data_IF_034158628286
#
_entry.id   IF_034158628286
#
_cell.length_a   1.000
_cell.length_b   1.000
_cell.length_c   1.000
_cell.angle_alpha   90.00
_cell.angle_beta   90.00
_cell.angle_gamma   90.00
#
_symmetry.space_group_name_H-M   'P 1'
#
loop_
_entity.id
_entity.type
_entity.pdbx_description
1 polymer ?
#
# COMPACT_ATOMS: atom_id res chain seq x y z
N UNK A 1 -14.75 -13.42 1.73
CA UNK A 1 -14.46 -13.54 2.60
C UNK A 1 -12.85 -13.74 3.40
N UNK A 2 -12.09 -14.95 2.34
CA UNK A 2 -10.49 -14.87 2.67
C UNK A 2 -9.94 -13.40 2.52
N UNK A 3 -10.49 -12.57 1.22
CA UNK A 3 -9.59 -11.00 1.15
C UNK A 3 -10.22 -10.25 2.41
N UNK A 4 -11.37 -10.02 2.71
CA UNK A 4 -11.67 -9.10 4.13
C UNK A 4 -10.60 -9.78 5.28
N UNK A 5 -10.74 -10.88 5.87
CA UNK A 5 -9.78 -11.42 6.74
C UNK A 5 -8.51 -11.05 6.48
N UNK A 6 -7.90 -11.31 5.14
CA UNK A 6 -6.04 -10.72 4.99
C UNK A 6 -6.18 -9.18 5.57
N UNK A 7 -7.35 -8.49 4.49
CA UNK A 7 -7.06 -7.25 5.00
C UNK A 7 -7.15 -6.72 6.57
N UNK A 8 -8.40 -7.13 6.81
CA UNK A 8 -8.54 -6.99 8.54
C UNK A 8 -7.60 -7.36 9.35
N UNK A 9 -6.80 -8.56 9.30
CA UNK A 9 -5.69 -8.81 10.07
C UNK A 9 -4.88 -7.86 9.96
N UNK A 10 -4.41 -7.79 8.35
CA UNK A 10 -2.95 -6.79 8.21
C UNK A 10 -3.28 -5.15 8.90
N UNK A 11 -4.17 -5.06 9.16
CA UNK A 11 -4.23 -3.53 9.99
C UNK A 11 -4.04 -4.12 11.68
N UNK A 12 -4.39 -5.05 12.16
CA UNK A 12 -4.38 -5.09 12.83
C UNK A 12 -2.94 -5.20 13.73
N UNK A 13 -2.15 -6.19 12.75
CA UNK A 13 -0.33 -6.18 12.51
C UNK A 13 0.11 -4.58 12.00
N UNK A 14 -0.09 -3.80 11.44
CA UNK A 14 0.20 -2.53 11.52
C UNK A 14 -0.11 -2.24 12.49
N UNK A 15 -0.69 -2.21 13.00
CA UNK A 15 -1.32 -1.18 14.92
C UNK A 15 -0.42 -1.74 15.91
N UNK A 16 -0.40 -3.22 15.89
CA UNK A 16 0.56 -3.34 16.89
C UNK A 16 1.91 -3.56 16.67
N UNK A 17 2.64 -3.49 15.11
CA UNK A 17 3.97 -2.84 14.82
C UNK A 17 4.28 -1.42 15.36
N UNK A 18 3.11 -0.32 15.02
CA UNK A 18 2.81 0.70 15.71
C UNK A 18 3.31 0.96 16.81
N UNK A 19 3.59 -0.09 17.83
CA UNK A 19 3.47 0.17 19.46
C UNK A 19 4.83 -0.03 19.84
N UNK A 20 6.00 -0.61 18.44
CA UNK A 20 7.09 -0.64 18.47
C UNK A 20 8.12 0.47 17.76
N UNK A 21 7.45 0.46 16.55
CA UNK A 21 8.14 0.79 15.28
C UNK A 21 7.64 2.51 15.10
N UNK A 22 8.15 3.81 14.92
CA UNK A 22 7.98 4.66 14.02
C UNK A 22 6.97 4.51 13.11
N UNK A 23 6.04 5.26 12.56
CA UNK A 23 5.00 5.16 11.25
C UNK A 23 6.23 4.82 10.11
N UNK A 24 7.05 5.73 9.68
CA UNK A 24 8.74 5.61 8.85
C UNK A 24 9.46 4.26 8.82
N UNK A 25 9.57 3.78 10.37
CA UNK A 25 10.29 2.50 9.92
C UNK A 25 9.55 1.15 9.86
N UNK A 26 7.86 1.34 9.82
CA UNK A 26 7.20 0.64 9.73
C UNK A 26 7.19 0.65 8.18
N UNK A 27 6.77 1.44 7.33
CA UNK A 27 6.82 2.13 6.24
C UNK A 27 8.13 1.27 5.25
N UNK A 28 9.00 1.66 6.05
CA UNK A 28 10.65 1.28 5.82
C UNK A 28 10.94 0.00 5.66
N UNK A 29 10.59 -0.94 6.95
CA UNK A 29 10.64 -2.29 6.56
C UNK A 29 9.67 -2.98 5.50
N UNK A 30 8.83 -2.76 5.50
CA UNK A 30 7.34 -3.20 4.40
C UNK A 30 7.84 -3.06 3.11
N UNK A 31 8.52 -2.08 3.08
CA UNK A 31 8.97 -1.62 1.62
C UNK A 31 10.50 -2.65 0.83
N UNK A 32 11.30 -2.35 1.71
CA UNK A 32 12.68 -3.44 1.94
C UNK A 32 12.20 -4.77 1.82
N UNK A 33 11.49 -4.98 2.41
CA UNK A 33 10.92 -6.80 1.92
C UNK A 33 10.39 -6.80 0.50
N UNK A 34 9.51 -5.79 0.40
CA UNK A 34 8.74 -6.10 -1.24
C UNK A 34 9.85 -5.76 -1.79
N UNK A 35 10.94 -4.84 -2.30
CA UNK A 35 11.99 -5.07 -2.64
C UNK A 35 13.09 -6.51 -2.85
N UNK A 36 12.80 -7.16 -1.69
CA UNK A 36 13.71 -8.21 -1.74
C UNK A 36 12.66 -9.59 -2.02
N UNK A 37 11.49 -9.51 -2.04
CA UNK A 37 11.08 -10.04 -2.62
C UNK A 37 10.95 -10.22 -4.21
N UNK A 38 10.76 -9.21 -4.82
CA UNK A 38 10.47 -8.93 -6.19
C UNK A 38 11.62 -9.19 -6.60
N UNK A 39 12.87 -8.53 -5.90
CA UNK A 39 14.44 -8.92 -6.56
C UNK A 39 14.62 -10.52 -6.50
N UNK A 40 14.34 -11.35 -5.84
CA UNK A 40 14.08 -12.61 -5.56
C UNK A 40 13.55 -13.21 -6.64
N UNK A 41 12.56 -13.13 -6.51
CA UNK A 41 11.57 -13.31 -8.31
C UNK A 41 12.33 -13.30 -9.48
N UNK A 42 12.71 -11.91 -9.75
CA UNK A 42 13.13 -11.45 -10.76
C UNK A 42 14.45 -12.37 -11.16
N UNK A 43 15.13 -12.78 -10.04
CA UNK A 43 16.81 -13.43 -10.40
C UNK A 43 16.27 -14.87 -10.77
N UNK A 44 15.39 -15.32 -10.36
CA UNK A 44 14.47 -16.82 -10.24
C UNK A 44 13.90 -16.96 -11.82
N UNK A 45 13.36 -16.05 -12.35
CA UNK A 45 12.43 -16.06 -13.53
C UNK A 45 13.22 -15.78 -14.71
N UNK A 46 14.46 -15.19 -14.43
CA UNK A 46 15.22 -14.61 -15.73
C UNK A 46 14.27 -14.27 -16.48
N UNK A 47 13.56 -13.38 -16.77
CA UNK A 47 12.51 -12.58 -17.50
C UNK A 47 13.35 -11.34 -17.44
N UNK A 48 13.46 -11.34 -19.12
CA UNK A 48 14.25 -10.30 -19.24
C UNK A 48 13.31 -8.94 -19.03
N UNK A 49 13.45 -7.64 -17.88
CA UNK A 49 12.31 -6.89 -18.27
C UNK A 49 12.62 -5.61 -19.03
N UNK A 50 11.91 -5.35 -20.15
CA UNK A 50 12.31 -4.39 -20.87
C UNK A 50 11.45 -3.29 -20.75
N UNK A 51 12.23 -2.24 -19.59
CA UNK A 51 11.55 -1.36 -19.20
C UNK A 51 12.45 0.31 -20.56
N UNK A 52 11.60 0.94 -20.59
CA UNK A 52 11.88 1.72 -21.43
C UNK A 52 11.75 3.15 -20.83
N UNK A 53 13.20 4.52 -20.30
CA UNK A 53 13.41 5.22 -19.44
C UNK A 53 12.00 6.13 -19.61
N UNK A 54 10.92 6.16 -20.27
CA UNK A 54 10.23 6.90 -20.06
C UNK A 54 9.17 5.95 -19.34
N UNK A 55 9.33 5.21 -19.40
CA UNK A 55 8.18 3.85 -18.44
C UNK A 55 8.39 4.32 -17.27
N UNK A 56 9.93 4.07 -16.97
CA UNK A 56 10.80 4.46 -15.48
C UNK A 56 9.75 5.20 -15.06
N UNK A 57 9.88 6.59 -15.50
CA UNK A 57 9.21 7.92 -15.08
C UNK A 57 7.88 7.81 -14.93
N UNK A 58 6.97 6.90 -15.59
CA UNK A 58 5.83 6.77 -15.28
C UNK A 58 5.25 6.18 -14.07
N UNK A 59 6.29 4.79 -14.08
CA UNK A 59 6.03 3.59 -12.94
C UNK A 59 6.78 4.89 -11.51
N UNK A 60 7.53 5.45 -11.55
CA UNK A 60 8.47 6.31 -10.45
C UNK A 60 6.88 7.10 -10.15
N UNK A 61 6.45 8.12 -11.26
CA UNK A 61 4.91 8.80 -10.27
C UNK A 61 3.76 8.01 -10.10
N UNK A 62 4.10 6.80 -10.24
CA UNK A 62 2.78 6.04 -10.21
C UNK A 62 2.98 5.49 -8.75
N UNK A 63 4.20 4.69 -8.67
CA UNK A 63 4.87 4.07 -7.39
C UNK A 63 4.94 5.27 -6.06
N UNK A 64 5.53 6.81 -6.59
CA UNK A 64 4.81 7.88 -5.43
C UNK A 64 3.65 7.94 -4.89
N UNK A 65 2.75 8.09 -5.96
CA UNK A 65 0.89 8.12 -5.49
C UNK A 65 0.33 7.14 -4.86
N UNK A 66 0.93 5.75 -5.51
CA UNK A 66 0.25 4.17 -5.09
C UNK A 66 2.02 3.12 -5.63
N UNK A 67 2.54 2.82 -4.03
CA UNK A 67 1.91 2.26 -3.32
C UNK A 67 2.35 3.59 -1.93
N UNK A 68 2.98 4.23 -2.05
CA UNK A 68 4.09 5.09 -1.66
C UNK A 68 2.94 5.99 -0.36
N UNK A 69 2.69 7.22 -1.18
CA UNK A 69 1.73 7.93 -0.62
C UNK A 69 0.80 7.34 0.38
N UNK A 70 -0.10 6.40 -0.57
CA UNK A 70 -1.39 5.64 0.38
C UNK A 70 -0.74 4.69 1.29
N UNK A 71 -0.08 4.21 1.71
CA UNK A 71 0.91 3.54 2.52
C UNK A 71 1.20 4.53 3.42
N UNK A 72 1.34 5.75 3.34
CA UNK A 72 2.25 6.89 4.59
C UNK A 72 0.79 6.83 5.16
N UNK A 73 0.04 7.32 4.26
CA UNK A 73 -1.08 8.01 5.16
C UNK A 73 -1.94 7.08 6.04
N UNK A 74 -2.19 5.78 5.15
CA UNK A 74 -2.66 4.71 6.27
C UNK A 74 -1.55 4.63 7.66
N UNK A 75 -0.48 4.28 7.38
CA UNK A 75 -0.19 4.21 8.61
C UNK A 75 -0.55 5.37 10.00
N UNK A 76 0.10 6.66 9.19
CA UNK A 76 -0.23 7.65 9.94
C UNK A 76 -1.24 7.54 10.44
N UNK A 77 -2.87 7.35 9.67
CA UNK A 77 -4.10 7.02 10.05
C UNK A 77 -4.13 6.54 10.84
N UNK A 78 -3.78 4.66 11.29
CA UNK A 78 -3.38 4.10 11.89
C UNK A 78 -2.99 4.21 13.48
N UNK A 79 -1.91 5.50 13.61
CA UNK A 79 -1.49 6.28 14.66
C UNK A 79 -2.97 6.50 15.60
N UNK A 80 -3.98 7.16 14.95
CA UNK A 80 -4.86 7.91 15.33
C UNK A 80 -5.91 7.19 15.92
N UNK A 81 -6.12 6.26 14.85
CA UNK A 81 -7.14 5.09 15.10
C UNK A 81 -7.22 3.81 15.37
N UNK A 82 -8.11 3.16 15.81
CA UNK A 82 -8.16 1.68 16.22
C UNK A 82 -8.37 0.66 14.66
N UNK A 83 -7.95 -0.42 14.83
CA UNK A 83 -8.19 -1.45 13.67
C UNK A 83 -8.81 -1.27 13.26
N UNK A 84 -10.62 -1.53 13.80
CA UNK A 84 -11.58 -1.71 13.54
C UNK A 84 -11.88 -0.04 12.85
N UNK A 85 -11.71 0.72 13.47
CA UNK A 85 -12.36 2.17 13.12
C UNK A 85 -11.34 2.43 11.35
N UNK A 86 -10.21 2.06 11.38
CA UNK A 86 -9.63 1.98 10.31
C UNK A 86 -10.42 0.76 8.87
N UNK A 87 -10.83 0.03 9.59
CA UNK A 87 -11.67 -0.70 8.68
C UNK A 87 -12.68 -0.40 8.42
N UNK A 88 -13.97 0.21 8.86
CA UNK A 88 -14.68 0.83 9.22
C UNK A 88 -14.53 1.84 7.24
N UNK A 89 -13.54 2.68 8.17
CA UNK A 89 -13.24 3.78 6.99
C UNK A 89 -12.77 3.20 5.83
N UNK A 90 -12.15 2.10 5.75
CA UNK A 90 -12.19 1.61 3.95
C UNK A 90 -13.00 0.79 3.57
N UNK A 91 -14.10 0.14 4.52
CA UNK A 91 -15.03 -0.11 3.68
C UNK A 91 -15.87 1.28 3.01
N UNK A 92 -15.55 2.50 3.64
CA UNK A 92 -16.39 3.60 3.05
C UNK A 92 -15.36 3.80 1.35
N UNK A 93 -14.32 3.35 1.21
CA UNK A 93 -13.75 3.31 -0.42
C UNK A 93 -14.45 3.94 -1.29
N UNK A 94 -15.13 2.42 -1.39
CA UNK A 94 -16.29 2.76 -2.64
C UNK A 94 -17.15 3.66 -3.08
N UNK A 95 -17.43 4.58 -1.89
CA UNK A 95 -18.50 5.65 -2.33
C UNK A 95 -17.50 6.60 -2.60
N UNK A 96 -16.30 7.13 -2.31
CA UNK A 96 -15.15 7.78 -2.77
C UNK A 96 -14.62 7.38 -4.10
N UNK A 97 -14.53 6.32 -4.35
CA UNK A 97 -14.07 5.46 -5.75
C UNK A 97 -15.42 6.52 -6.96
N UNK A 98 -16.71 5.85 -6.54
CA UNK A 98 -18.15 6.32 -7.17
C UNK A 98 -17.77 8.06 -7.60
N UNK A 99 -17.50 8.78 -6.41
CA UNK A 99 -17.58 10.07 -6.54
C UNK A 99 -16.86 10.58 -7.41
N UNK A 100 -15.46 9.74 -7.48
CA UNK A 100 -14.17 10.18 -7.96
C UNK A 100 -14.22 9.94 -9.63
N UNK A 101 -15.00 9.14 -9.46
CA UNK A 101 -15.37 8.51 -10.97
C UNK A 101 -16.15 8.99 -12.08
N UNK A 102 -17.35 9.76 -11.14
CA UNK A 102 -18.25 10.38 -12.12
C UNK A 102 -17.58 12.06 -12.31
N UNK A 103 -16.77 12.07 -11.39
CA UNK A 103 -16.32 13.40 -11.86
C UNK A 103 -15.28 13.16 -12.63
N UNK A 104 -14.38 12.48 -12.75
CA UNK A 104 -13.36 11.80 -14.09
C UNK A 104 -13.52 11.30 -15.11
N UNK A 105 -14.56 10.21 -15.22
CA UNK A 105 -14.62 8.88 -15.91
C UNK A 105 -16.09 9.52 -16.73
N UNK A 106 -16.74 10.72 -16.74
CA UNK A 106 -17.91 10.80 -17.21
C UNK A 106 -18.17 10.14 -18.56
#
# INVERSE_FOLDING_TARGET
>A
LTYAIIIGLSFMFVKVALTIATPFDALAHRFTIAFIGVTTLKVLTKKSLKVTKKDIGIIALLAILYPTLFFAFQVFGLVNVSSSQAGIIQATIPIFTLIFASIFLK
#
